data_IF_191845945379
#
_entry.id   IF_191845945379
#
_cell.length_a   1.000
_cell.length_b   1.000
_cell.length_c   1.000
_cell.angle_alpha   90.00
_cell.angle_beta   90.00
_cell.angle_gamma   90.00
#
_symmetry.space_group_name_H-M   'P 1'
#
loop_
_entity.id
_entity.type
_entity.pdbx_description
1 polymer ?
#
# COMPACT_ATOMS: atom_id res chain seq x y z
N UNK A 1 -11.00 9.29 -5.91
CA UNK A 1 -10.31 8.03 -5.22
C UNK A 1 -8.87 8.50 -6.56
N UNK A 2 -7.72 8.73 -6.09
CA UNK A 2 -6.63 8.89 -6.81
C UNK A 2 -6.65 7.79 -7.05
N UNK A 3 -6.09 7.24 -8.48
CA UNK A 3 -5.34 5.79 -8.58
C UNK A 3 -4.06 5.96 -9.41
N UNK A 4 -3.33 5.12 -8.70
CA UNK A 4 -1.88 5.03 -9.05
C UNK A 4 -1.44 3.91 -10.06
N UNK A 5 -0.82 4.38 -11.16
CA UNK A 5 -0.24 3.13 -11.82
C UNK A 5 0.33 2.09 -10.81
N UNK A 6 0.74 0.88 -11.50
CA UNK A 6 1.79 -0.48 -10.78
C UNK A 6 3.31 0.15 -11.03
N UNK A 7 3.25 0.59 -12.29
CA UNK A 7 4.57 1.34 -12.87
C UNK A 7 5.44 2.16 -12.10
N UNK A 8 4.58 3.44 -11.43
CA UNK A 8 4.72 4.92 -10.42
C UNK A 8 5.02 4.07 -8.62
N UNK A 9 4.31 3.05 -8.83
CA UNK A 9 4.48 2.59 -7.25
C UNK A 9 5.96 1.60 -7.49
N UNK A 10 5.95 0.79 -8.71
CA UNK A 10 7.38 -0.33 -8.79
C UNK A 10 8.29 0.74 -8.30
N UNK A 11 8.42 2.06 -9.04
CA UNK A 11 9.71 2.66 -9.55
C UNK A 11 10.38 3.86 -8.27
N UNK A 12 8.83 3.92 -7.19
CA UNK A 12 8.58 4.85 -6.41
C UNK A 12 9.33 3.80 -4.88
N UNK A 13 8.65 2.42 -5.06
CA UNK A 13 9.26 1.48 -3.85
C UNK A 13 10.82 0.71 -4.33
N UNK A 14 11.36 0.95 -5.20
CA UNK A 14 12.36 0.72 -5.72
C UNK A 14 12.76 -0.88 -6.12
N UNK A 15 11.12 -1.62 -6.75
CA UNK A 15 10.77 -2.42 -7.38
C UNK A 15 10.56 -3.45 -5.79
N UNK A 16 9.88 -2.39 -5.07
CA UNK A 16 9.49 -3.15 -3.12
C UNK A 16 10.57 -4.32 -2.72
N UNK A 17 11.85 -2.99 -2.45
CA UNK A 17 13.16 -3.62 -2.01
C UNK A 17 12.95 -3.55 -0.48
N UNK A 18 13.24 -4.82 -0.13
CA UNK A 18 13.16 -5.23 1.04
C UNK A 18 13.67 -3.95 2.37
N UNK A 19 14.50 -3.43 2.49
CA UNK A 19 15.19 -2.82 3.13
C UNK A 19 13.81 -1.54 3.47
N UNK A 20 13.00 -1.60 2.54
CA UNK A 20 12.02 -0.13 3.15
C UNK A 20 10.85 -0.56 3.50
N UNK A 21 10.80 -1.76 3.54
CA UNK A 21 9.70 -2.05 4.44
C UNK A 21 9.40 -1.86 6.02
N UNK A 22 8.02 -1.20 5.80
CA UNK A 22 7.54 -0.43 6.83
C UNK A 22 6.91 -1.61 7.55
N UNK A 23 6.59 -2.64 7.58
CA UNK A 23 5.71 -3.36 8.24
C UNK A 23 5.44 -4.93 7.40
N UNK A 24 4.87 -5.91 7.98
CA UNK A 24 4.45 -7.47 7.68
C UNK A 24 3.77 -7.70 8.37
N UNK A 25 2.27 -8.04 7.82
CA UNK A 25 1.47 -8.82 8.45
C UNK A 25 0.81 -9.96 7.79
N UNK A 26 -0.66 -10.27 7.97
CA UNK A 26 -1.16 -11.32 7.37
C UNK A 26 -1.64 -10.97 6.22
N UNK A 27 -1.88 -9.61 5.58
CA UNK A 27 -2.37 -9.33 4.22
C UNK A 27 -1.25 -8.71 3.25
N UNK A 28 -0.17 -8.84 4.05
CA UNK A 28 0.89 -8.60 2.71
C UNK A 28 2.43 -7.69 3.68
N UNK A 29 2.77 -6.93 2.77
CA UNK A 29 4.07 -5.66 2.97
C UNK A 29 3.69 -4.53 2.92
N UNK A 30 4.12 -3.53 3.59
CA UNK A 30 3.92 -2.25 3.61
C UNK A 30 5.56 -1.74 3.79
N UNK A 31 5.40 -1.01 2.24
CA UNK A 31 6.95 -0.15 2.09
C UNK A 31 6.52 1.47 1.88
N UNK A 32 8.25 2.13 2.62
CA UNK A 32 7.90 3.86 2.71
C UNK A 32 8.63 3.76 1.66
N UNK A 33 8.10 5.17 0.92
CA UNK A 33 7.84 5.67 -0.16
C UNK A 33 7.75 7.05 -0.32
N UNK A 34 8.36 7.91 -1.40
CA UNK A 34 8.69 8.89 -1.34
C UNK A 34 7.47 9.38 -3.31
N UNK A 35 6.74 10.36 -3.22
CA UNK A 35 5.92 10.05 -4.69
C UNK A 35 7.08 11.24 -4.93
N UNK A 36 7.29 10.56 -6.17
CA UNK A 36 8.41 11.67 -7.28
C UNK A 36 8.21 13.00 -8.07
N UNK A 37 6.63 13.45 -8.09
CA UNK A 37 5.85 14.11 -8.33
C UNK A 37 5.61 15.63 -7.17
N UNK A 38 5.36 15.21 -5.49
CA UNK A 38 5.32 15.98 -5.24
C UNK A 38 5.97 15.84 -3.75
N UNK A 39 7.02 14.99 -4.02
CA UNK A 39 8.01 14.48 -2.44
C UNK A 39 7.33 14.40 -1.40
N UNK A 40 6.33 14.12 -1.25
CA UNK A 40 5.22 13.81 -0.23
C UNK A 40 5.43 12.15 -0.11
N UNK A 41 5.67 11.83 1.10
CA UNK A 41 5.69 10.70 2.08
C UNK A 41 4.39 9.85 1.86
N UNK A 42 4.66 8.52 1.26
CA UNK A 42 3.84 7.66 1.10
C UNK A 42 3.86 6.16 1.84
N UNK A 43 2.60 5.32 2.07
CA UNK A 43 2.89 3.97 2.84
C UNK A 43 2.24 2.99 1.04
N UNK A 44 3.37 2.13 0.81
CA UNK A 44 2.41 1.40 0.18
C UNK A 44 2.22 -0.28 0.34
N UNK A 45 0.94 -0.61 0.81
CA UNK A 45 0.46 -1.95 0.90
C UNK A 45 0.44 -3.07 -0.10
N UNK A 46 1.57 -3.87 -0.17
CA UNK A 46 1.30 -4.45 -1.39
C UNK A 46 0.92 -5.93 -0.65
N UNK A 47 -0.33 -6.40 -1.19
CA UNK A 47 -1.08 -7.72 -1.02
C UNK A 47 -0.82 -8.80 -1.43
N UNK A 48 -0.70 -9.96 -0.50
CA UNK A 48 0.24 -11.59 -0.99
C UNK A 48 -1.01 -12.47 -1.85
N UNK A 49 -0.24 -12.56 -2.98
CA UNK A 49 -1.52 -13.49 -3.37
C UNK A 49 -1.77 -14.39 -3.11
N UNK A 50 -1.32 -14.88 -2.39
CA UNK A 50 -1.59 -16.88 -1.36
C UNK A 50 -2.67 -16.81 -0.85
N UNK A 51 -4.07 -15.59 -0.99
CA UNK A 51 -5.13 -15.30 -0.56
C UNK A 51 -6.38 -15.19 -0.91
N UNK A 52 -7.17 -15.39 -1.73
CA UNK A 52 -8.55 -15.69 -1.90
C UNK A 52 -9.19 -14.63 -0.75
N UNK A 53 -9.41 -14.82 0.43
CA UNK A 53 -9.82 -14.38 1.57
C UNK A 53 -9.06 -12.86 1.46
N UNK A 54 -7.66 -12.39 1.50
CA UNK A 54 -6.37 -11.48 1.13
C UNK A 54 -7.29 -10.14 0.36
N UNK A 55 -7.63 -10.92 -1.11
CA UNK A 55 -7.85 -9.35 -1.73
C UNK A 55 -9.52 -9.23 -1.14
N UNK A 56 -10.15 -10.30 -0.65
CA UNK A 56 -11.68 -9.59 0.28
C UNK A 56 -11.34 -8.70 0.95
N UNK A 57 -11.00 -9.13 2.26
CA UNK A 57 -10.66 -8.04 3.17
C UNK A 57 -9.83 -6.79 2.36
N UNK A 58 -9.09 -6.94 1.58
CA UNK A 58 -8.14 -5.62 1.26
C UNK A 58 -9.61 -4.86 0.64
N UNK A 59 -10.53 -5.33 0.13
CA UNK A 59 -11.31 -4.52 -0.86
C UNK A 59 -12.27 -4.04 0.57
N UNK A 60 -12.79 -4.52 1.55
CA UNK A 60 -13.67 -3.78 2.41
C UNK A 60 -12.80 -3.39 3.03
N UNK A 61 -11.34 -3.20 3.66
CA UNK A 61 -10.51 -2.12 4.46
C UNK A 61 -9.94 -1.04 3.47
N UNK A 62 -9.78 -0.96 2.15
CA UNK A 62 -9.72 0.09 1.19
C UNK A 62 -10.90 0.90 1.24
N UNK A 63 -12.65 0.16 0.94
CA UNK A 63 -13.86 0.81 0.87
C UNK A 63 -14.15 1.45 2.26
N UNK A 64 -13.49 1.01 3.03
CA UNK A 64 -14.32 1.29 4.75
C UNK A 64 -12.88 2.28 5.40
N UNK A 65 -11.61 2.37 5.09
CA UNK A 65 -11.11 3.17 5.48
C UNK A 65 -10.68 4.35 5.00
N UNK A 66 -11.41 4.04 3.62
CA UNK A 66 -11.08 5.75 2.87
C UNK A 66 -12.75 6.94 3.24
N UNK A 67 -13.33 6.12 4.09
CA UNK A 67 -15.19 6.63 4.54
C UNK A 67 -14.47 7.19 6.07
N UNK A 68 -13.80 6.62 6.56
CA UNK A 68 -13.51 6.67 8.14
C UNK A 68 -12.05 7.64 8.17
N UNK A 69 -12.43 8.94 8.39
CA UNK A 69 -11.22 9.64 9.48
C UNK A 69 -11.64 10.04 10.53
N UNK A 70 -10.61 9.26 11.26
CA UNK A 70 -10.95 9.26 13.03
C UNK A 70 -9.46 9.80 14.00
N UNK A 71 -9.29 10.61 14.25
CA UNK A 71 -7.90 10.90 15.14
C UNK A 71 -7.51 9.36 15.88
N UNK A 72 -8.30 8.50 16.04
CA UNK A 72 -7.41 7.28 16.88
C UNK A 72 -7.71 6.06 16.34
#
# INVERSE_FOLDING_TARGET
PHRFSYKDLYKATKGFKKNDILGRGGFGKVYKDVLPSSNIHIAVKRISHDSKQGMRNFMVESATIGRFRHSN
#
